data_IF_622761898779
#
_entry.id   IF_622761898779
#
_cell.length_a   1.000
_cell.length_b   1.000
_cell.length_c   1.000
_cell.angle_alpha   90.00
_cell.angle_beta   90.00
_cell.angle_gamma   90.00
#
_symmetry.space_group_name_H-M   'P 1'
#
loop_
_entity.id
_entity.type
_entity.pdbx_description
1 polymer ?
#
# COMPACT_ATOMS: atom_id res chain seq x y z
N UNK A 1 6.25 8.16 14.36
CA UNK A 1 5.90 8.92 13.16
C UNK A 1 6.39 10.41 12.76
N UNK A 2 6.15 11.31 13.42
CA UNK A 2 7.04 12.25 12.95
C UNK A 2 8.06 12.28 12.92
N UNK A 3 9.33 11.63 13.72
CA UNK A 3 10.31 11.13 12.90
C UNK A 3 10.36 10.71 11.21
N UNK A 4 9.41 9.83 11.34
CA UNK A 4 9.72 9.34 9.69
C UNK A 4 8.84 10.14 8.71
N UNK A 5 8.12 11.27 9.05
CA UNK A 5 7.76 12.55 8.04
C UNK A 5 9.21 13.26 8.13
N UNK A 6 9.94 13.52 8.84
CA UNK A 6 11.37 14.35 8.82
C UNK A 6 11.76 13.77 8.19
N UNK A 7 12.44 12.25 8.14
CA UNK A 7 13.57 11.33 7.63
C UNK A 7 12.83 11.24 5.61
N UNK A 8 11.84 11.26 5.72
CA UNK A 8 11.00 11.15 4.05
C UNK A 8 11.26 12.72 3.46
N UNK A 9 10.95 13.44 4.17
CA UNK A 9 11.34 14.87 4.12
C UNK A 9 13.34 14.98 3.45
N UNK A 10 13.63 14.48 4.36
CA UNK A 10 15.24 14.79 4.13
C UNK A 10 15.17 13.80 3.13
N UNK A 11 14.89 12.64 3.12
CA UNK A 11 14.99 11.63 2.06
C UNK A 11 15.31 12.69 0.31
N UNK A 12 13.87 13.19 0.63
CA UNK A 12 13.11 13.97 -0.58
C UNK A 12 14.09 15.40 -1.29
N UNK A 13 15.04 15.61 -0.16
CA UNK A 13 15.36 17.25 -0.23
C UNK A 13 17.36 17.04 -0.18
N UNK A 14 17.39 16.28 0.26
CA UNK A 14 18.74 16.08 0.36
C UNK A 14 19.40 15.44 -1.25
N UNK A 15 18.85 15.58 -2.17
CA UNK A 15 19.61 15.03 -3.37
C UNK A 15 19.55 13.47 -3.40
N UNK A 16 19.99 12.93 -2.19
CA UNK A 16 20.38 11.26 -2.60
C UNK A 16 19.34 10.48 -2.83
N UNK A 17 18.07 10.76 -3.47
CA UNK A 17 17.08 10.53 -4.13
C UNK A 17 17.36 10.45 -5.59
N UNK A 18 16.93 9.70 -6.93
CA UNK A 18 16.80 9.84 -8.08
C UNK A 18 15.55 9.55 -8.10
N UNK A 19 14.41 10.75 -8.03
CA UNK A 19 13.00 10.20 -8.20
C UNK A 19 12.18 11.63 -8.29
N UNK A 20 11.50 11.14 -9.79
CA UNK A 20 10.25 12.62 -9.77
C UNK A 20 9.98 13.29 -8.73
N UNK A 21 9.72 13.00 -7.69
CA UNK A 21 9.37 13.83 -6.49
C UNK A 21 10.86 14.65 -5.73
N UNK A 22 11.47 14.68 -6.28
CA UNK A 22 13.27 15.60 -5.83
C UNK A 22 12.83 16.39 -6.55
N UNK A 23 12.26 17.49 -6.43
CA UNK A 23 12.02 19.11 -7.38
C UNK A 23 13.38 19.98 -6.74
N UNK A 24 13.49 19.81 -5.43
CA UNK A 24 14.63 21.01 -4.80
C UNK A 24 15.52 20.69 -4.31
N UNK A 25 16.34 19.86 -4.84
CA UNK A 25 17.61 19.56 -3.93
C UNK A 25 18.32 20.38 -3.82
N UNK A 26 18.86 20.55 -2.81
CA UNK A 26 19.09 21.49 -1.60
C UNK A 26 20.16 20.96 -0.74
N UNK A 27 21.34 20.44 -0.62
CA UNK A 27 22.29 19.52 -0.03
C UNK A 27 22.52 19.93 1.11
N UNK A 28 22.64 21.36 1.43
CA UNK A 28 22.77 22.53 2.58
C UNK A 28 21.57 22.22 3.52
N UNK A 29 20.33 22.24 2.88
CA UNK A 29 18.83 22.15 3.93
C UNK A 29 19.13 20.41 4.47
N UNK A 30 19.35 19.63 3.19
CA UNK A 30 19.48 18.43 3.93
C UNK A 30 20.15 18.19 5.06
N UNK A 31 21.62 18.61 4.99
CA UNK A 31 22.03 18.32 6.06
C UNK A 31 21.73 18.78 7.67
N UNK A 32 21.11 20.25 7.37
CA UNK A 32 20.02 21.13 8.82
C UNK A 32 18.71 19.50 9.17
N UNK A 33 18.30 19.61 8.09
CA UNK A 33 17.19 18.28 8.52
C UNK A 33 17.76 16.89 8.85
N UNK A 34 19.17 16.50 8.45
CA UNK A 34 19.68 15.41 9.21
C UNK A 34 19.99 15.26 10.69
N UNK A 35 20.55 16.88 11.13
CA UNK A 35 21.38 16.81 12.19
C UNK A 35 20.09 17.17 13.04
N UNK A 36 18.42 18.03 12.51
CA UNK A 36 17.35 17.73 13.39
C UNK A 36 16.97 16.20 13.75
N UNK A 37 16.94 15.39 12.60
CA UNK A 37 16.83 14.02 12.84
C UNK A 37 17.32 13.58 14.14
N UNK A 38 18.67 13.70 13.84
CA UNK A 38 19.67 13.09 14.89
C UNK A 38 19.62 13.37 15.51
N UNK A 39 19.08 14.53 16.14
CA UNK A 39 19.16 15.20 17.55
C UNK A 39 17.71 14.73 18.28
N UNK A 40 16.91 14.66 17.67
CA UNK A 40 15.30 13.92 18.08
C UNK A 40 15.44 12.66 18.27
N UNK A 41 16.06 11.68 17.45
CA UNK A 41 15.95 10.34 17.64
C UNK A 41 17.36 10.07 18.94
N UNK A 42 18.60 10.84 18.89
CA UNK A 42 18.91 10.38 20.20
C UNK A 42 18.15 11.13 21.50
N UNK A 43 17.65 11.96 21.55
CA UNK A 43 16.46 12.48 22.41
C UNK A 43 15.83 11.56 22.73
N UNK A 44 15.06 11.17 21.70
CA UNK A 44 14.04 10.08 22.02
C UNK A 44 14.67 8.85 23.00
N UNK A 45 15.70 8.57 21.94
CA UNK A 45 16.82 7.50 22.77
C UNK A 45 16.77 7.30 24.43
N UNK A 46 17.43 8.18 24.48
CA UNK A 46 18.07 8.78 25.63
C UNK A 46 17.23 8.60 26.88
N UNK A 47 16.20 9.59 26.36
CA UNK A 47 14.98 9.50 27.62
C UNK A 47 14.49 7.99 27.87
N UNK A 48 14.05 7.28 26.67
CA UNK A 48 13.77 5.66 27.00
C UNK A 48 14.50 4.68 27.04
N UNK A 49 15.98 4.96 27.25
CA UNK A 49 16.73 4.01 28.07
C UNK A 49 16.98 4.73 29.51
N UNK A 50 16.76 5.57 30.12
CA UNK A 50 16.76 6.35 31.60
C UNK A 50 15.22 5.93 32.00
N UNK A 51 14.25 5.60 31.29
CA UNK A 51 13.14 5.25 31.93
C UNK A 51 12.40 3.77 31.92
N UNK A 52 13.86 3.42 31.84
CA UNK A 52 13.27 1.54 31.46
C UNK A 52 12.62 0.98 32.64
N UNK A 53 11.68 0.97 33.11
CA UNK A 53 10.62 0.39 34.19
C UNK A 53 10.13 -1.02 33.40
N UNK A 54 10.64 -2.12 33.55
CA UNK A 54 9.80 -3.44 33.02
C UNK A 54 8.55 -3.66 34.50
N UNK A 55 7.71 -3.11 33.58
CA UNK A 55 6.28 -3.34 34.37
C UNK A 55 6.16 -4.91 34.17
N UNK A 56 5.94 -5.55 34.57
CA UNK A 56 5.67 -7.20 33.88
C UNK A 56 3.45 -7.41 34.06
N UNK A 57 3.40 -7.43 32.05
CA UNK A 57 2.06 -7.45 31.96
C UNK A 57 1.59 -9.18 31.89
N UNK A 58 0.77 -9.16 32.35
CA UNK A 58 -0.29 -10.82 32.11
C UNK A 58 -1.36 -10.49 31.37
N UNK A 59 -0.01 -11.13 29.83
CA UNK A 59 -1.55 -10.83 28.24
C UNK A 59 -2.37 -12.23 28.04
N UNK A 60 -3.82 -11.88 27.87
CA UNK A 60 -4.27 -12.96 28.00
C UNK A 60 -4.22 -12.87 25.91
N UNK A 61 -3.99 -13.55 25.52
CA UNK A 61 -3.92 -14.25 24.26
C UNK A 61 -5.13 -13.31 23.28
N UNK A 62 -6.58 -13.68 23.64
CA UNK A 62 -7.91 -13.46 23.52
C UNK A 62 -8.23 -11.30 23.83
N UNK A 63 -7.13 -11.14 24.79
CA UNK A 63 -7.77 -9.68 24.96
C UNK A 63 -7.50 -8.64 23.90
N UNK A 64 -8.01 -7.33 24.05
CA UNK A 64 -7.65 -6.43 22.92
C UNK A 64 -6.39 -5.77 22.95
N UNK A 65 -5.51 -5.53 24.02
CA UNK A 65 -4.43 -5.51 24.17
C UNK A 65 -3.46 -6.37 23.36
N UNK A 66 -4.09 -7.51 23.16
CA UNK A 66 -2.71 -8.56 22.31
C UNK A 66 -3.71 -8.24 20.96
N UNK A 67 -4.44 -8.07 20.47
CA UNK A 67 -4.64 -7.83 18.91
C UNK A 67 -4.45 -6.10 18.73
N UNK A 68 -4.20 -5.27 19.70
CA UNK A 68 -3.71 -3.94 19.32
C UNK A 68 -2.32 -3.97 19.31
N UNK A 69 -1.00 -5.09 20.60
CA UNK A 69 -0.16 -4.80 19.76
C UNK A 69 0.19 -6.00 18.54
N UNK A 70 -0.46 -6.75 17.77
CA UNK A 70 -0.45 -7.53 16.72
C UNK A 70 -0.80 -6.85 15.77
N UNK A 71 -1.73 -5.93 15.67
CA UNK A 71 -1.75 -4.81 14.97
C UNK A 71 -0.13 -4.10 14.59
N UNK A 72 0.29 -3.48 15.91
CA UNK A 72 1.42 -2.72 15.89
C UNK A 72 2.45 -3.01 15.12
N UNK A 73 2.70 -4.59 15.68
CA UNK A 73 3.47 -5.76 14.63
C UNK A 73 3.34 -5.44 13.49
N UNK A 74 2.28 -5.61 12.94
CA UNK A 74 2.26 -5.74 11.32
C UNK A 74 2.58 -4.11 10.58
N UNK A 75 2.17 -3.07 11.33
CA UNK A 75 2.32 -2.03 10.94
C UNK A 75 3.84 -1.77 11.01
N UNK A 76 5.00 -2.13 12.18
CA UNK A 76 5.77 -2.20 12.05
C UNK A 76 6.78 -2.51 10.83
N UNK A 77 6.30 -3.99 10.63
CA UNK A 77 6.93 -4.82 9.54
C UNK A 77 6.68 -4.28 8.30
N UNK A 78 5.24 -3.77 7.97
CA UNK A 78 5.02 -2.60 7.13
C UNK A 78 6.15 -2.03 6.19
N UNK A 79 6.32 -0.66 7.81
CA UNK A 79 7.08 0.25 7.77
C UNK A 79 7.94 -0.51 7.18
N UNK A 80 8.76 -1.32 8.46
CA UNK A 80 10.34 -1.68 7.87
C UNK A 80 10.32 -2.36 6.46
N UNK A 81 9.45 -3.33 5.77
CA UNK A 81 9.75 -3.47 4.61
C UNK A 81 9.26 -2.29 3.35
N UNK A 82 8.37 -1.35 3.57
CA UNK A 82 8.61 0.28 2.97
C UNK A 82 9.98 0.87 3.10
N UNK A 83 10.62 0.76 4.05
CA UNK A 83 12.01 1.72 4.65
C UNK A 83 12.79 1.08 3.27
N UNK A 84 13.57 -0.23 3.81
CA UNK A 84 13.73 -1.32 3.33
C UNK A 84 13.93 -0.80 1.85
N UNK A 85 12.69 -1.07 0.94
CA UNK A 85 12.51 -1.50 -0.34
C UNK A 85 12.96 0.18 -1.03
N UNK A 86 12.55 1.45 -0.34
CA UNK A 86 13.07 2.42 -0.67
C UNK A 86 14.32 2.81 -0.30
N UNK A 87 15.25 2.16 0.45
CA UNK A 87 16.58 2.58 0.74
C UNK A 87 17.63 1.71 0.11
N UNK A 88 17.27 -0.18 0.11
CA UNK A 88 18.13 -0.79 -0.56
C UNK A 88 18.55 -0.32 -2.31
N UNK A 89 17.87 0.53 -3.25
CA UNK A 89 17.93 0.72 -4.26
C UNK A 89 18.96 1.92 -4.24
N UNK A 90 19.84 2.93 -3.21
CA UNK A 90 20.56 3.79 -2.67
C UNK A 90 21.98 2.62 -2.68
N UNK A 91 21.70 1.37 -1.53
CA UNK A 91 22.81 1.14 -1.34
C UNK A 91 23.60 0.31 -2.67
N UNK A 92 22.65 0.15 -3.31
CA UNK A 92 23.00 -1.01 -4.19
C UNK A 92 23.87 0.13 -5.34
N UNK A 93 23.20 1.11 -5.87
CA UNK A 93 23.72 2.40 -6.36
C UNK A 93 25.15 2.51 -5.43
N UNK A 94 25.18 3.23 -4.65
CA UNK A 94 26.38 3.60 -3.72
C UNK A 94 27.60 2.79 -3.57
N UNK A 95 26.99 1.16 -3.57
CA UNK A 95 28.31 0.25 -3.60
C UNK A 95 28.59 -0.99 -5.10
N UNK A 96 27.53 -1.00 -5.90
CA UNK A 96 27.91 -1.21 -7.54
C UNK A 96 27.99 -0.42 -8.42
N UNK A 97 27.53 0.89 -8.16
CA UNK A 97 27.05 1.60 -9.05
C UNK A 97 25.99 1.48 -9.97
N UNK A 98 25.18 0.48 -9.79
CA UNK A 98 24.23 0.12 -10.37
C UNK A 98 22.91 0.65 -9.95
N UNK A 99 22.01 1.16 -11.15
CA UNK A 99 21.00 1.73 -10.73
C UNK A 99 20.04 0.52 -11.04
N UNK A 100 19.57 0.15 -10.24
CA UNK A 100 18.15 -0.89 -9.55
C UNK A 100 16.78 0.18 -8.78
N UNK A 101 15.76 -0.54 -9.50
CA UNK A 101 14.59 0.15 -8.57
C UNK A 101 13.77 -1.17 -7.68
N UNK A 102 13.22 -0.80 -7.24
CA UNK A 102 11.83 -1.67 -6.04
C UNK A 102 10.28 -1.66 -6.85
N UNK A 103 10.30 -2.52 -7.54
CA UNK A 103 8.84 -2.02 -8.09
C UNK A 103 7.60 -3.27 -7.28
N UNK A 104 5.92 -2.83 -7.93
CA UNK A 104 4.90 -3.35 -7.26
C UNK A 104 5.17 -4.72 -7.01
N UNK A 105 6.36 -5.69 -7.59
CA UNK A 105 5.90 -6.87 -6.99
C UNK A 105 6.70 -7.32 -5.93
N UNK A 106 7.82 -6.55 -5.60
CA UNK A 106 8.31 -7.10 -4.11
C UNK A 106 7.41 -6.50 -3.17
N UNK A 107 6.91 -5.35 -3.55
CA UNK A 107 5.55 -4.93 -1.97
C UNK A 107 4.68 -5.82 -2.38
N UNK A 108 4.20 -6.70 -3.52
CA UNK A 108 3.04 -7.81 -3.53
C UNK A 108 3.35 -8.73 -3.08
N UNK A 109 4.46 -9.18 -3.09
CA UNK A 109 5.07 -10.56 -2.56
C UNK A 109 5.11 -10.15 -1.32
N UNK A 110 5.79 -9.33 -0.63
CA UNK A 110 6.37 -9.58 1.15
C UNK A 110 4.96 -8.44 1.63
N UNK A 111 3.89 -7.76 1.18
CA UNK A 111 2.76 -6.96 2.04
C UNK A 111 1.81 -7.64 2.04
N UNK A 112 1.25 -8.27 0.92
CA UNK A 112 -0.21 -9.00 0.58
C UNK A 112 -0.65 -10.02 1.46
N UNK A 113 0.52 -11.19 2.11
CA UNK A 113 0.15 -12.34 2.84
C UNK A 113 -0.31 -11.43 4.51
N UNK A 114 0.40 -10.02 4.73
CA UNK A 114 0.09 -9.95 5.74
C UNK A 114 -0.47 -8.57 6.16
N UNK A 115 -1.42 -8.37 5.23
CA UNK A 115 -2.60 -8.00 5.20
C UNK A 115 -3.93 -8.62 5.08
N UNK A 116 -3.88 -9.83 4.98
CA UNK A 116 -5.29 -10.62 5.56
C UNK A 116 -5.01 -10.35 6.92
N UNK A 117 -4.14 -11.20 7.73
CA UNK A 117 -4.10 -11.07 9.34
C UNK A 117 -4.60 -9.37 9.51
N UNK A 118 -3.89 -8.64 9.04
CA UNK A 118 -4.04 -7.08 9.67
C UNK A 118 -5.68 -6.65 9.41
N UNK A 119 -6.33 -7.01 8.74
CA UNK A 119 -7.58 -7.22 8.15
C UNK A 119 -8.92 -7.92 9.15
N UNK A 120 -8.48 -9.41 9.42
CA UNK A 120 -8.84 -9.72 10.12
C UNK A 120 -8.76 -9.51 11.90
N UNK A 121 -8.20 -8.83 12.08
CA UNK A 121 -7.50 -7.92 13.53
C UNK A 121 -8.09 -6.86 13.97
N UNK A 122 -8.76 -6.09 12.91
CA UNK A 122 -9.05 -4.76 12.86
C UNK A 122 -10.96 -5.47 12.45
N UNK A 123 -11.40 -6.45 12.35
CA UNK A 123 -12.27 -7.07 12.93
C UNK A 123 -12.58 -7.70 14.05
N UNK A 124 -11.90 -8.16 14.89
CA UNK A 124 -12.27 -8.90 15.83
C UNK A 124 -11.64 -7.71 17.14
N UNK A 125 -10.64 -6.67 17.08
CA UNK A 125 -10.17 -6.21 17.97
C UNK A 125 -11.11 -5.00 18.56
N UNK A 126 -12.36 -4.89 18.09
CA UNK A 126 -13.20 -4.39 19.21
C UNK A 126 -14.61 -4.71 19.28
N UNK A 127 -14.57 -6.35 19.20
CA UNK A 127 -15.01 -6.73 19.76
C UNK A 127 -14.46 -8.00 21.39
N UNK A 128 -13.29 -7.44 21.41
CA UNK A 128 -12.60 -8.39 22.32
C UNK A 128 -12.37 -7.34 23.72
N UNK A 129 -12.65 -7.94 24.74
CA UNK A 129 -12.88 -7.11 25.86
C UNK A 129 -11.39 -6.87 26.43
N UNK A 130 -10.86 -6.02 27.16
CA UNK A 130 -10.11 -5.49 27.41
C UNK A 130 -10.11 -6.56 29.14
N UNK A 131 -8.22 -6.84 29.36
CA UNK A 131 -7.85 -8.09 30.44
C UNK A 131 -8.54 -9.07 30.19
N UNK A 132 -9.75 -9.52 30.20
CA UNK A 132 -10.39 -10.85 30.20
C UNK A 132 -10.63 -11.55 29.49
N UNK A 133 -9.86 -11.05 27.80
CA UNK A 133 -9.82 -11.88 27.11
C UNK A 133 -11.14 -12.91 26.30
N UNK A 134 -12.33 -12.30 26.20
CA UNK A 134 -13.67 -12.70 25.96
C UNK A 134 -13.91 -12.23 24.99
N UNK A 135 -14.27 -12.69 23.22
CA UNK A 135 -14.34 -12.14 22.02
C UNK A 135 -16.58 -12.24 22.28
N UNK A 136 -16.87 -10.78 22.56
CA UNK A 136 -18.35 -10.77 22.40
C UNK A 136 -18.57 -10.57 20.87
N UNK A 137 -19.86 -11.41 20.83
CA UNK A 137 -20.91 -11.44 20.10
C UNK A 137 -20.55 -12.54 18.86
N UNK A 138 -19.41 -13.81 19.12
CA UNK A 138 -18.80 -14.49 18.68
C UNK A 138 -19.95 -15.38 17.05
N UNK A 139 -21.34 -15.40 17.45
CA UNK A 139 -21.94 -15.60 16.65
C UNK A 139 -22.42 -15.05 15.40
N UNK A 140 -22.13 -13.65 15.89
CA UNK A 140 -22.33 -12.74 15.00
C UNK A 140 -21.20 -12.59 13.80
N UNK A 141 -19.94 -12.59 14.44
CA UNK A 141 -18.45 -12.73 13.94
C UNK A 141 -18.69 -13.93 12.80
N UNK A 142 -18.99 -15.13 13.71
CA UNK A 142 -19.09 -16.04 12.09
C UNK A 142 -19.95 -16.12 11.24
N UNK A 143 -21.57 -15.90 11.61
CA UNK A 143 -22.60 -14.91 10.07
C UNK A 143 -22.01 -14.36 9.41
N UNK A 144 -21.21 -13.44 9.79
CA UNK A 144 -20.39 -12.75 8.63
C UNK A 144 -19.13 -13.23 7.96
N UNK A 145 -18.37 -13.64 8.70
CA UNK A 145 -17.25 -14.34 8.06
C UNK A 145 -18.19 -15.34 7.11
N UNK A 146 -18.81 -16.40 7.55
CA UNK A 146 -19.99 -17.35 6.65
C UNK A 146 -20.31 -16.20 5.05
N UNK A 147 -20.75 -15.28 5.45
CA UNK A 147 -21.24 -14.02 4.23
C UNK A 147 -19.96 -13.90 3.59
N UNK A 148 -18.96 -13.82 3.72
CA UNK A 148 -17.79 -13.23 3.32
C UNK A 148 -17.32 -14.69 2.35
N UNK A 149 -17.08 -15.48 3.21
CA UNK A 149 -16.97 -16.50 1.99
C UNK A 149 -18.18 -16.91 1.00
N UNK A 150 -19.26 -17.01 1.41
CA UNK A 150 -20.36 -17.01 0.08
C UNK A 150 -20.09 -15.91 -1.16
N UNK A 151 -20.27 -14.78 -0.71
CA UNK A 151 -20.03 -13.80 -1.43
C UNK A 151 -18.66 -13.70 -2.30
N UNK A 152 -17.13 -14.53 -1.84
CA UNK A 152 -16.16 -14.26 -2.14
C UNK A 152 -16.11 -15.66 -3.34
N UNK A 153 -16.98 -16.86 -2.91
CA UNK A 153 -17.37 -18.29 -3.77
C UNK A 153 -18.09 -17.46 -5.22
N UNK A 154 -18.85 -16.11 -5.31
CA UNK A 154 -19.47 -15.95 -6.07
C UNK A 154 -18.46 -15.15 -7.22
N UNK A 155 -17.88 -14.02 -6.30
CA UNK A 155 -17.03 -13.69 -6.79
C UNK A 155 -15.67 -14.42 -7.83
N UNK A 156 -15.30 -15.83 -7.18
CA UNK A 156 -14.84 -16.86 -7.71
C UNK A 156 -15.34 -17.26 -9.17
N UNK A 157 -16.65 -17.81 -9.10
CA UNK A 157 -17.06 -18.75 -9.79
C UNK A 157 -16.94 -17.15 -11.21
N UNK A 158 -17.28 -16.05 -10.52
CA UNK A 158 -18.06 -15.09 -11.96
C UNK A 158 -16.81 -14.62 -12.82
N UNK A 159 -16.07 -14.29 -12.19
CA UNK A 159 -14.72 -13.92 -12.21
C UNK A 159 -13.50 -14.33 -12.28
N UNK A 160 -13.64 -15.54 -12.29
CA UNK A 160 -12.21 -16.83 -12.48
C UNK A 160 -11.07 -16.18 -11.90
N UNK A 161 -11.34 -15.83 -10.71
CA UNK A 161 -9.80 -14.91 -9.79
C UNK A 161 -9.29 -16.58 -9.33
N UNK A 162 -8.12 -17.20 -9.81
CA UNK A 162 -7.49 -18.53 -9.48
C UNK A 162 -6.40 -18.03 -8.58
N UNK A 163 -6.34 -16.84 -8.21
CA UNK A 163 -4.97 -16.83 -7.33
C UNK A 163 -5.74 -16.79 -5.61
N UNK A 164 -4.80 -17.81 -5.26
CA UNK A 164 -5.48 -18.10 -3.44
C UNK A 164 -5.28 -16.94 -2.36
N UNK A 165 -4.13 -16.16 -2.75
CA UNK A 165 -3.97 -14.45 -1.83
C UNK A 165 -5.28 -13.61 -2.59
N UNK A 166 -5.57 -13.68 -4.01
CA UNK A 166 -6.38 -12.58 -4.29
C UNK A 166 -8.21 -13.13 -3.55
N UNK A 167 -8.36 -14.36 -3.18
CA UNK A 167 -9.34 -15.15 -2.49
C UNK A 167 -9.28 -14.34 -1.33
N UNK A 168 -8.15 -15.00 -0.22
CA UNK A 168 -8.09 -14.55 0.47
C UNK A 168 -8.60 -12.97 1.44
N UNK A 169 -8.11 -12.15 0.38
CA UNK A 169 -7.99 -11.20 0.57
C UNK A 169 -9.47 -10.56 0.02
N UNK A 170 -10.02 -10.91 -0.58
CA UNK A 170 -11.77 -10.61 -0.83
C UNK A 170 -12.30 -11.06 0.51
N UNK A 171 -12.25 -12.41 0.93
CA UNK A 171 -12.73 -12.46 2.16
C UNK A 171 -12.12 -11.79 3.40
N UNK A 172 -11.40 -11.62 3.72
CA UNK A 172 -11.16 -10.64 4.85
C UNK A 172 -11.53 -9.12 4.52
N UNK A 173 -11.27 -8.62 3.21
CA UNK A 173 -11.88 -7.60 3.38
C UNK A 173 -13.44 -7.26 3.58
N UNK A 174 -14.15 -8.22 2.61
CA UNK A 174 -15.72 -8.48 2.86
C UNK A 174 -15.76 -8.35 4.32
N UNK A 175 -15.19 -9.27 4.77
CA UNK A 175 -15.07 -9.79 6.38
C UNK A 175 -15.35 -8.27 6.94
N UNK A 176 -14.62 -7.67 6.81
CA UNK A 176 -14.17 -6.06 7.16
C UNK A 176 -15.47 -5.26 6.77
N UNK A 177 -15.14 -4.96 5.55
CA UNK A 177 -16.94 -4.19 5.30
C UNK A 177 -18.37 -4.26 5.80
N UNK A 178 -18.42 -5.67 5.90
CA UNK A 178 -19.88 -6.42 6.61
C UNK A 178 -19.72 -6.59 7.96
N UNK A 179 -18.95 -6.07 8.79
CA UNK A 179 -18.98 -6.47 10.05
C UNK A 179 -18.91 -4.69 10.48
N UNK A 180 -18.01 -3.66 9.75
CA UNK A 180 -18.01 -2.41 9.93
C UNK A 180 -19.72 -1.51 9.62
N UNK A 181 -20.00 -2.34 8.40
CA UNK A 181 -21.68 -1.96 8.87
C UNK A 181 -23.01 -2.43 9.40
N UNK A 182 -22.70 -3.82 9.75
CA UNK A 182 -23.60 -4.00 10.95
C UNK A 182 -23.09 -3.23 12.10
N UNK A 183 -22.01 -3.06 12.63
CA UNK A 183 -21.37 -2.11 13.87
C UNK A 183 -22.38 -0.65 13.70
N UNK A 184 -21.87 -0.19 12.26
CA UNK A 184 -22.45 1.17 11.87
C UNK A 184 -24.11 0.78 12.53
N UNK A 185 -24.91 0.21 11.82
CA UNK A 185 -26.38 0.02 12.20
C UNK A 185 -26.29 0.49 13.72
N UNK A 186 -26.05 -0.90 14.10
CA UNK A 186 -25.94 -1.31 15.61
C UNK A 186 -25.78 0.68 16.20
N UNK A 187 -24.90 0.75 16.20
CA UNK A 187 -24.35 2.55 16.90
C UNK A 187 -25.04 3.37 16.55
N UNK A 188 -25.65 3.52 15.13
CA UNK A 188 -26.36 4.57 14.99
C UNK A 188 -28.31 4.66 15.96
N UNK A 189 -28.55 3.76 16.59
CA UNK A 189 -29.68 3.08 17.35
C UNK A 189 -29.32 3.49 18.59
N UNK A 190 -27.57 3.92 19.12
CA UNK A 190 -27.50 3.91 20.56
C UNK A 190 -26.48 5.56 20.61
N UNK A 191 -25.72 5.92 20.17
CA UNK A 191 -25.10 6.69 20.25
C UNK A 191 -23.92 6.69 19.25
N UNK A 192 -23.11 8.25 18.01
CA UNK A 192 -22.32 8.14 17.23
C UNK A 192 -20.91 8.26 17.74
N UNK A 193 -21.20 7.66 19.40
CA UNK A 193 -19.85 7.31 20.03
C UNK A 193 -18.18 6.35 19.30
N UNK A 194 -18.79 5.49 18.51
CA UNK A 194 -17.62 4.91 17.47
C UNK A 194 -18.03 4.94 16.01
N UNK A 195 -18.35 6.43 15.41
CA UNK A 195 -18.41 6.46 14.54
C UNK A 195 -17.26 6.85 13.83
N UNK A 196 -16.02 7.61 13.96
CA UNK A 196 -14.67 7.43 13.33
C UNK A 196 -14.06 6.64 13.50
N UNK A 197 -14.02 5.77 14.35
CA UNK A 197 -13.76 4.20 13.79
C UNK A 197 -14.28 3.10 12.95
N UNK A 198 -15.25 3.28 12.72
CA UNK A 198 -16.70 2.64 12.04
C UNK A 198 -15.84 2.64 10.58
N UNK A 199 -16.21 3.88 10.42
CA UNK A 199 -16.01 4.96 8.73
C UNK A 199 -14.30 4.42 8.60
N UNK A 200 -13.66 4.76 9.39
CA UNK A 200 -11.80 4.01 8.98
C UNK A 200 -12.07 2.61 8.51
N UNK A 201 -12.63 1.86 9.16
CA UNK A 201 -12.43 0.69 9.14
C UNK A 201 -13.02 0.00 7.76
N UNK A 202 -14.67 0.91 7.39
CA UNK A 202 -14.82 0.37 6.45
C UNK A 202 -14.40 1.22 5.38
N UNK A 203 -13.92 2.10 5.25
CA UNK A 203 -12.98 2.91 3.89
C UNK A 203 -11.48 2.20 3.82
N UNK A 204 -10.88 1.44 4.88
CA UNK A 204 -9.96 0.71 4.55
C UNK A 204 -10.35 -0.61 3.86
N UNK A 205 -11.64 -1.36 4.26
CA UNK A 205 -11.91 -2.56 3.88
C UNK A 205 -12.27 -2.65 2.50
N UNK A 206 -13.07 -1.07 2.20
CA UNK A 206 -13.35 -0.69 0.52
C UNK A 206 -12.47 -0.68 0.18
N UNK A 207 -11.09 -0.04 0.97
CA UNK A 207 -9.81 0.18 0.03
C UNK A 207 -8.86 -0.79 -0.61
N UNK A 208 -8.69 -1.91 0.38
CA UNK A 208 -8.25 -2.90 0.42
C UNK A 208 -8.93 -4.25 -0.78
N UNK A 209 -10.56 -3.86 -0.97
CA UNK A 209 -11.30 -4.82 -1.90
C UNK A 209 -11.08 -4.10 -2.99
N UNK A 210 -10.90 -2.46 -3.36
CA UNK A 210 -10.90 -2.38 -5.06
C UNK A 210 -9.75 -2.40 -5.35
N UNK A 211 -8.72 -2.03 -4.70
CA UNK A 211 -7.33 -2.22 -4.92
C UNK A 211 -7.24 -4.13 -5.68
N UNK A 212 -7.98 -5.32 -4.44
CA UNK A 212 -7.61 -6.47 -5.01
C UNK A 212 -8.79 -6.52 -6.52
N UNK A 213 -9.71 -6.20 -6.59
CA UNK A 213 -10.36 -5.63 -7.83
C UNK A 213 -9.69 -5.65 -9.12
N UNK A 214 -8.78 -4.13 -8.84
CA UNK A 214 -7.72 -3.57 -9.81
C UNK A 214 -7.00 -4.91 -9.97
N UNK A 215 -5.89 -5.32 -9.19
CA UNK A 215 -4.76 -6.36 -9.60
C UNK A 215 -5.66 -7.40 -10.31
N UNK A 216 -6.68 -7.83 -9.80
CA UNK A 216 -7.32 -9.01 -10.80
C UNK A 216 -8.01 -8.75 -12.15
N UNK A 217 -8.26 -7.96 -12.12
CA UNK A 217 -8.98 -7.42 -13.98
C UNK A 217 -7.84 -6.27 -14.44
N UNK A 218 -6.96 -5.94 -14.16
CA UNK A 218 -6.06 -5.79 -14.77
C UNK A 218 -5.17 -5.89 -15.48
N UNK A 219 -4.77 -5.79 -16.94
CA UNK A 219 -3.84 -6.72 -17.51
C UNK A 219 -2.33 -5.55 -17.87
N UNK A 220 -1.25 -6.03 -17.47
CA UNK A 220 -0.01 -5.01 -17.76
C UNK A 220 0.96 -6.33 -18.31
N UNK A 221 1.39 -5.56 -19.35
CA UNK A 221 2.19 -6.37 -20.08
C UNK A 221 3.52 -5.26 -20.83
N UNK A 222 4.72 -5.64 -19.84
CA UNK A 222 5.76 -4.87 -20.25
C UNK A 222 6.58 -5.44 -21.52
N UNK A 223 6.81 -4.52 -22.42
CA UNK A 223 7.06 -4.75 -23.95
C UNK A 223 8.20 -3.70 -24.07
N UNK A 224 9.27 -3.86 -25.09
CA UNK A 224 10.54 -2.71 -26.14
C UNK A 224 9.93 -3.22 -26.95
N UNK A 225 9.46 -2.20 -27.94
CA UNK A 225 9.05 -1.63 -29.48
C UNK A 225 10.34 -0.48 -30.15
N UNK A 226 10.75 -1.00 -30.77
CA UNK A 226 11.50 -0.43 -32.17
C UNK A 226 10.89 0.99 -32.51
N UNK A 227 11.53 1.71 -33.41
CA UNK A 227 10.93 2.97 -33.96
C UNK A 227 10.40 1.67 -35.19
N UNK A 228 8.93 2.23 -35.72
CA UNK A 228 8.06 1.45 -36.70
C UNK A 228 7.80 0.06 -36.17
N UNK A 229 8.11 -0.37 -35.05
CA UNK A 229 7.46 -1.89 -34.44
C UNK A 229 6.18 -1.55 -34.15
N UNK A 230 5.18 -2.91 -33.82
CA UNK A 230 4.33 -2.94 -33.69
C UNK A 230 3.86 -4.61 -32.74
N UNK A 231 3.07 -3.93 -31.50
CA UNK A 231 2.61 -4.96 -30.58
C UNK A 231 1.17 -4.94 -30.36
N UNK A 232 0.38 -6.24 -30.71
CA UNK A 232 -0.64 -6.15 -30.07
C UNK A 232 -0.65 -7.11 -28.78
N UNK A 233 -1.41 -6.11 -28.25
CA UNK A 233 -1.63 -6.58 -26.70
C UNK A 233 -3.29 -7.00 -26.10
N UNK A 234 -3.95 -7.83 -26.47
CA UNK A 234 -5.58 -8.33 -26.22
C UNK A 234 -6.15 -7.38 -27.26
N UNK A 235 -7.25 -6.50 -27.35
CA UNK A 235 -7.61 -6.11 -28.23
C UNK A 235 -7.44 -4.75 -28.72
N UNK A 236 -6.61 -4.50 -28.01
CA UNK A 236 -5.13 -3.50 -28.73
C UNK A 236 -4.27 -3.60 -29.54
N UNK A 237 -3.64 -2.58 -30.64
CA UNK A 237 -2.61 -2.21 -31.54
C UNK A 237 -1.59 -1.56 -30.98
N UNK A 238 -0.45 -1.61 -30.59
CA UNK A 238 0.43 -0.39 -30.19
C UNK A 238 1.74 -0.67 -31.12
N UNK A 239 1.52 0.70 -31.54
CA UNK A 239 2.36 1.15 -32.83
C UNK A 239 3.37 2.68 -32.62
N UNK A 240 4.77 2.21 -32.26
CA UNK A 240 5.80 3.25 -32.21
C UNK A 240 5.97 3.87 -33.34
N UNK A 241 5.52 4.91 -33.85
CA UNK A 241 5.25 5.55 -35.33
C UNK A 241 6.88 6.28 -35.66
N UNK A 242 7.76 6.90 -34.42
CA UNK A 242 8.16 7.87 -34.73
C UNK A 242 8.88 8.47 -33.11
N UNK A 243 9.82 8.70 -33.59
CA UNK A 243 10.85 9.45 -32.52
C UNK A 243 11.12 11.12 -32.83
N UNK A 244 10.72 12.58 -32.22
CA UNK A 244 11.24 13.56 -32.45
C UNK A 244 11.59 14.22 -31.18
N UNK A 245 12.66 15.38 -31.38
CA UNK A 245 13.03 16.16 -30.50
C UNK A 245 12.16 17.34 -30.71
N UNK A 246 12.08 17.61 -29.10
CA UNK A 246 11.32 19.26 -29.38
C UNK A 246 12.22 20.09 -28.76
N UNK A 247 12.49 21.12 -28.80
CA UNK A 247 12.86 22.61 -27.98
C UNK A 247 11.58 23.29 -27.99
N UNK A 248 11.80 23.30 -26.49
CA UNK A 248 10.89 24.37 -26.09
C UNK A 248 11.97 25.33 -25.40
N UNK A 249 10.74 26.52 -24.73
CA UNK A 249 11.43 27.59 -24.08
C UNK A 249 12.46 27.57 -23.06
N UNK A 250 12.28 26.28 -22.50
CA UNK A 250 12.91 26.04 -21.11
C UNK A 250 13.35 24.88 -21.06
N UNK A 251 13.31 23.98 -22.08
CA UNK A 251 14.14 22.10 -21.85
C UNK A 251 13.88 21.52 -23.35
N UNK A 252 14.65 20.88 -23.37
CA UNK A 252 14.71 19.90 -24.34
C UNK A 252 14.04 18.46 -24.54
N UNK A 253 13.28 18.21 -25.28
CA UNK A 253 12.46 16.67 -24.69
C UNK A 253 12.82 16.15 -26.27
N UNK A 254 12.61 14.44 -25.58
CA UNK A 254 12.67 13.38 -26.18
C UNK A 254 10.93 13.06 -27.30
N UNK A 255 10.07 12.84 -27.63
CA UNK A 255 8.86 12.33 -28.05
C UNK A 255 8.79 11.54 -29.01
N UNK A 256 7.97 10.28 -28.22
CA UNK A 256 7.93 9.24 -28.58
C UNK A 256 6.29 9.65 -29.50
N UNK A 257 5.86 8.92 -30.29
CA UNK A 257 4.63 9.09 -31.04
C UNK A 257 4.24 7.71 -31.13
N UNK A 258 3.26 7.73 -30.24
CA UNK A 258 2.63 6.08 -29.98
C UNK A 258 1.17 5.84 -30.88
N UNK A 259 0.65 5.15 -31.81
CA UNK A 259 -0.54 5.22 -32.36
C UNK A 259 -1.82 3.91 -31.61
N UNK A 260 -2.53 3.87 -30.63
CA UNK A 260 -2.59 2.98 -30.13
C UNK A 260 -4.09 2.29 -30.71
N UNK A 261 -4.75 1.73 -31.47
CA UNK A 261 -5.50 1.00 -32.43
C UNK A 261 -6.39 -0.11 -31.46
N UNK A 262 -8.04 0.36 -30.97
CA UNK A 262 -9.03 -0.83 -30.74
C UNK A 262 -9.45 -1.35 -31.65
N UNK A 263 -8.85 -2.83 -31.93
CA UNK A 263 -9.53 -3.35 -32.79
C UNK A 263 -11.24 -4.44 -32.75
N UNK A 264 -11.45 -3.60 -31.79
CA UNK A 264 -13.07 -4.22 -31.54
C UNK A 264 -13.67 -2.56 -32.34
N UNK A 265 -13.47 -1.50 -31.19
CA UNK A 265 -14.04 -0.31 -31.96
C UNK A 265 -13.58 0.27 -32.91
N UNK A 266 -12.67 0.08 -33.78
CA UNK A 266 -11.94 0.79 -34.65
C UNK A 266 -11.62 2.31 -34.69
N UNK A 267 -11.17 2.20 -33.31
CA UNK A 267 -10.98 3.93 -33.31
C UNK A 267 -9.09 3.59 -32.63
N UNK A 268 -8.65 4.60 -33.25
CA UNK A 268 -7.53 5.12 -32.90
C UNK A 268 -7.07 6.20 -32.51
N UNK A 269 -6.28 6.03 -31.26
CA UNK A 269 -5.81 7.32 -30.35
C UNK A 269 -4.05 7.25 -30.12
N UNK A 270 -3.54 8.57 -30.37
CA UNK A 270 -2.32 8.70 -30.82
C UNK A 270 -1.54 9.53 -28.54
N UNK A 271 -1.18 8.85 -28.52
CA UNK A 271 0.17 9.01 -27.44
C UNK A 271 1.33 9.83 -27.57
N UNK A 272 1.51 10.74 -26.76
CA UNK A 272 2.87 11.39 -27.23
C UNK A 272 3.54 11.61 -25.67
N UNK A 273 4.05 10.38 -25.42
CA UNK A 273 4.78 10.56 -23.83
C UNK A 273 6.63 11.24 -24.17
N UNK A 274 6.66 12.35 -23.41
CA UNK A 274 7.73 12.97 -23.35
C UNK A 274 9.37 12.39 -22.55
N UNK A 275 10.47 12.71 -22.54
CA UNK A 275 11.25 12.12 -21.89
C UNK A 275 11.93 13.35 -21.48
N UNK A 276 12.18 14.31 -20.65
CA UNK A 276 13.10 15.84 -20.47
C UNK A 276 14.93 15.17 -19.95
#
# INVERSE_FOLDING_TARGET
TFTLSVTGTFLVRSGIFNSVHTFANDSSRGIYLLGLLSLMVFSALTIFLKDNKQERYDFNIKSRETFLLANNWLMMFFLATVLIGTIYPIFIEVLNQTKISVGPPYYNIVLVPFVIPLLILMTLAPNAKWINGNLENLKQLCSVMLIAIVLNFFIYYFFNSKSLMSNLIFISSIFLIFYSLMDFIKSYKKTFKNFSRIISHLGFGLLIFFIGINHNFSIEEDFNLKVGGEKRFNNYSVNFSSLKLEEKENYKSVVGLFKISDLEKISTEQLKPEIR
#
